data_IF_639823669628
#
_entry.id   IF_639823669628
#
_cell.length_a   1.000
_cell.length_b   1.000
_cell.length_c   1.000
_cell.angle_alpha   90.00
_cell.angle_beta   90.00
_cell.angle_gamma   90.00
#
_symmetry.space_group_name_H-M   'P 1'
#
loop_
_entity.id
_entity.type
_entity.pdbx_description
1 polymer ?
#
# COMPACT_ATOMS: atom_id res chain seq x y z
N UNK A 1 31.43 -22.93 -12.66
CA UNK A 1 31.32 -23.29 -11.40
C UNK A 1 31.04 -22.27 -10.31
N UNK A 2 29.18 -22.20 -10.75
CA UNK A 2 28.61 -20.84 -10.05
C UNK A 2 27.62 -21.36 -9.48
N UNK A 3 27.12 -23.01 -9.31
CA UNK A 3 26.18 -23.54 -8.73
C UNK A 3 25.66 -23.81 -7.82
N UNK A 4 26.66 -23.61 -7.12
CA UNK A 4 26.35 -23.77 -5.28
C UNK A 4 25.95 -22.48 -4.33
N UNK A 5 25.81 -21.16 -5.40
CA UNK A 5 25.66 -20.27 -4.88
C UNK A 5 24.29 -20.34 -3.89
N UNK A 6 24.15 -20.34 -2.89
CA UNK A 6 22.85 -19.95 -1.52
C UNK A 6 22.92 -18.94 -1.08
N UNK A 7 21.56 -18.27 -0.72
CA UNK A 7 21.01 -17.32 -0.53
C UNK A 7 19.94 -17.60 1.21
N UNK A 8 20.83 -16.89 2.26
CA UNK A 8 19.53 -17.25 3.08
C UNK A 8 18.84 -15.62 3.37
N UNK A 9 17.56 -16.03 3.77
CA UNK A 9 15.89 -14.82 3.61
C UNK A 9 15.40 -15.31 4.36
N UNK A 10 14.62 -13.96 4.69
CA UNK A 10 13.29 -14.67 6.03
C UNK A 10 12.12 -14.16 4.84
N UNK A 11 11.00 -15.08 5.39
CA UNK A 11 9.70 -15.11 4.46
C UNK A 11 8.77 -15.53 5.43
N UNK A 12 8.02 -14.55 5.50
CA UNK A 12 6.80 -14.95 6.64
C UNK A 12 7.29 -15.27 7.95
N UNK A 13 8.52 -14.39 8.72
CA UNK A 13 9.33 -14.24 9.53
C UNK A 13 9.96 -15.73 10.16
N UNK A 14 9.96 -16.87 8.95
CA UNK A 14 10.90 -18.14 9.22
C UNK A 14 12.38 -17.78 8.53
N UNK A 15 12.98 -17.86 9.12
CA UNK A 15 14.26 -18.34 8.13
C UNK A 15 14.28 -19.55 6.89
N UNK A 16 15.11 -19.28 6.05
CA UNK A 16 14.90 -19.99 4.74
C UNK A 16 16.22 -19.78 4.27
N UNK A 17 16.66 -20.94 3.38
CA UNK A 17 17.68 -21.23 2.63
C UNK A 17 17.15 -22.00 1.24
N UNK A 18 17.95 -20.93 0.48
CA UNK A 18 17.73 -21.06 -1.00
C UNK A 18 18.83 -21.43 -1.74
N UNK A 19 19.53 -22.86 -2.58
CA UNK A 19 20.83 -22.79 -3.44
C UNK A 19 20.18 -22.79 -4.66
N UNK A 20 21.17 -22.17 -6.11
CA UNK A 20 21.21 -22.31 -6.95
C UNK A 20 20.72 -23.80 -7.85
N UNK A 21 21.33 -25.02 -7.17
CA UNK A 21 20.98 -26.14 -7.18
C UNK A 21 19.58 -26.58 -6.67
N UNK A 22 18.86 -25.94 -6.11
CA UNK A 22 17.85 -26.34 -5.55
C UNK A 22 16.89 -25.93 -6.47
N UNK A 23 16.88 -24.53 -7.11
CA UNK A 23 16.13 -23.86 -8.13
C UNK A 23 15.85 -25.26 -9.61
N UNK A 24 17.60 -25.40 -10.09
CA UNK A 24 18.08 -26.14 -11.06
C UNK A 24 17.10 -27.60 -11.02
N UNK A 25 16.71 -28.29 -10.09
CA UNK A 25 16.14 -29.38 -9.63
C UNK A 25 14.49 -29.01 -9.84
N UNK A 26 14.21 -28.28 -8.97
CA UNK A 26 13.16 -27.52 -9.22
C UNK A 26 12.81 -27.57 -10.43
N UNK A 27 13.24 -27.25 -11.53
CA UNK A 27 13.13 -26.92 -13.04
C UNK A 27 13.49 -28.07 -14.06
N UNK A 28 14.03 -29.22 -13.56
CA UNK A 28 14.14 -30.67 -13.65
C UNK A 28 12.51 -31.52 -13.33
N UNK A 29 12.30 -31.19 -12.87
CA UNK A 29 10.75 -31.73 -12.20
C UNK A 29 9.25 -31.17 -13.08
N UNK A 30 8.97 -31.30 -13.93
CA UNK A 30 8.13 -30.83 -14.97
C UNK A 30 8.76 -29.53 -15.90
N UNK A 31 7.54 -28.97 -16.57
CA UNK A 31 7.38 -28.24 -17.51
C UNK A 31 6.60 -26.74 -16.71
N UNK A 32 6.95 -25.88 -17.40
CA UNK A 32 6.53 -24.59 -16.66
C UNK A 32 5.36 -24.35 -17.42
N UNK A 33 4.43 -23.42 -16.43
CA UNK A 33 3.09 -23.25 -16.30
C UNK A 33 3.13 -21.73 -17.33
N UNK A 34 1.67 -21.34 -17.90
CA UNK A 34 2.22 -20.83 -18.59
C UNK A 34 1.83 -19.17 -17.86
N UNK A 35 3.02 -18.06 -18.85
CA UNK A 35 3.67 -17.20 -17.98
C UNK A 35 2.52 -16.22 -18.48
N UNK A 36 2.11 -15.23 -17.45
CA UNK A 36 1.34 -14.05 -17.47
C UNK A 36 2.04 -12.68 -17.50
N UNK A 37 2.71 -12.49 -16.61
CA UNK A 37 3.14 -11.29 -16.33
C UNK A 37 5.25 -11.14 -15.90
N UNK A 38 5.24 -11.97 -14.92
CA UNK A 38 6.97 -11.84 -14.76
C UNK A 38 7.64 -12.91 -15.06
N UNK A 39 8.72 -13.50 -15.70
CA UNK A 39 9.74 -14.84 -15.93
C UNK A 39 10.64 -14.79 -14.99
N UNK A 40 11.59 -15.55 -14.85
CA UNK A 40 12.84 -16.03 -14.60
C UNK A 40 13.35 -17.36 -15.85
N UNK A 41 14.80 -16.65 -16.56
CA UNK A 41 15.15 -17.67 -16.84
C UNK A 41 16.23 -19.30 -16.79
N UNK A 42 15.57 -20.06 -16.79
CA UNK A 42 16.65 -21.29 -16.27
C UNK A 42 17.38 -21.59 -17.87
N UNK A 43 18.42 -21.81 -18.10
CA UNK A 43 18.68 -21.93 -19.79
C UNK A 43 17.74 -21.04 -20.69
N UNK A 44 17.38 -21.92 -21.69
CA UNK A 44 16.99 -21.34 -22.62
C UNK A 44 15.53 -21.16 -22.37
N UNK A 45 14.96 -21.90 -21.44
CA UNK A 45 13.91 -21.83 -20.86
C UNK A 45 12.97 -20.95 -19.93
N UNK A 46 11.87 -19.91 -20.07
CA UNK A 46 11.40 -19.32 -19.02
C UNK A 46 10.36 -19.70 -18.72
N UNK A 47 10.39 -19.47 -16.88
CA UNK A 47 9.41 -20.08 -15.73
C UNK A 47 8.76 -19.10 -15.14
N UNK A 48 7.51 -19.43 -14.74
CA UNK A 48 6.52 -18.38 -13.66
C UNK A 48 7.42 -18.79 -12.71
N UNK A 49 8.17 -16.92 -11.77
CA UNK A 49 8.93 -17.10 -10.57
C UNK A 49 8.35 -17.98 -9.82
N UNK A 50 6.98 -17.34 -9.60
CA UNK A 50 6.55 -18.47 -7.90
C UNK A 50 6.55 -20.07 -8.42
N UNK A 51 6.09 -20.39 -9.58
CA UNK A 51 6.08 -21.90 -9.43
C UNK A 51 7.39 -22.26 -9.27
N UNK A 52 8.55 -21.77 -9.74
CA UNK A 52 9.51 -22.27 -9.38
C UNK A 52 10.07 -22.21 -8.23
N UNK A 53 9.75 -21.08 -7.42
CA UNK A 53 10.06 -20.86 -6.10
C UNK A 53 9.14 -21.47 -4.90
N UNK A 54 7.91 -22.09 -5.72
CA UNK A 54 7.19 -22.85 -4.83
C UNK A 54 7.52 -24.56 -4.70
N UNK A 55 8.50 -24.35 -5.76
CA UNK A 55 9.02 -25.88 -6.01
C UNK A 55 10.25 -26.27 -5.43
N UNK A 56 11.00 -25.20 -5.55
CA UNK A 56 12.10 -24.79 -4.73
C UNK A 56 12.66 -25.08 -3.67
N UNK A 57 11.58 -24.26 -2.63
CA UNK A 57 11.37 -24.07 -1.45
C UNK A 57 10.48 -24.77 -0.57
N UNK A 58 9.70 -25.60 -1.27
CA UNK A 58 8.56 -26.12 -0.66
C UNK A 58 7.44 -25.35 0.19
N UNK A 59 7.32 -24.38 -0.36
CA UNK A 59 6.30 -23.18 0.36
C UNK A 59 5.56 -22.86 -0.47
N UNK A 60 3.98 -22.89 -0.36
CA UNK A 60 2.93 -22.82 -1.26
C UNK A 60 2.83 -21.15 -1.52
N UNK A 61 2.43 -21.42 -2.82
CA UNK A 61 2.03 -19.94 -3.58
C UNK A 61 1.48 -18.96 -2.67
N UNK A 62 0.71 -19.52 -2.05
CA UNK A 62 -0.25 -18.38 -1.47
C UNK A 62 0.37 -17.97 -0.55
N UNK A 63 1.94 -17.97 0.09
CA UNK A 63 2.23 -17.63 1.07
C UNK A 63 3.21 -16.30 0.70
N UNK A 64 3.77 -16.28 -0.67
CA UNK A 64 4.66 -14.88 -1.07
C UNK A 64 3.84 -14.85 -2.26
N UNK A 65 4.60 -13.26 -2.94
CA UNK A 65 4.24 -12.74 -4.33
C UNK A 65 5.27 -13.05 -5.05
N UNK A 66 4.81 -12.30 -6.65
CA UNK A 66 5.52 -13.00 -7.47
C UNK A 66 7.15 -11.89 -7.60
N UNK A 67 7.13 -11.03 -7.02
CA UNK A 67 7.88 -10.13 -6.48
C UNK A 67 9.27 -10.52 -5.64
N UNK A 68 9.03 -11.66 -4.41
CA UNK A 68 9.40 -12.08 -3.64
C UNK A 68 10.44 -13.01 -4.03
N UNK A 69 9.69 -13.82 -5.39
CA UNK A 69 10.59 -15.19 -6.00
C UNK A 69 11.48 -14.45 -6.90
N UNK A 70 11.07 -14.00 -7.50
CA UNK A 70 12.10 -12.97 -8.71
C UNK A 70 13.22 -12.06 -8.12
N UNK A 71 13.04 -11.36 -6.87
CA UNK A 71 13.97 -11.06 -5.57
C UNK A 71 15.33 -11.72 -5.47
N UNK A 72 14.60 -13.13 -4.94
CA UNK A 72 15.44 -14.48 -4.59
C UNK A 72 16.19 -14.80 -5.91
N UNK A 73 15.21 -15.13 -6.44
CA UNK A 73 16.15 -15.65 -7.84
C UNK A 73 17.45 -15.18 -8.56
N UNK A 74 16.50 -13.84 -8.29
CA UNK A 74 17.89 -13.07 -8.95
C UNK A 74 18.94 -13.10 -8.19
N UNK A 75 19.02 -13.33 -6.63
CA UNK A 75 20.40 -13.11 -5.75
C UNK A 75 20.94 -13.76 -6.09
N UNK A 76 20.13 -15.24 -6.23
CA UNK A 76 20.79 -16.33 -6.98
C UNK A 76 21.55 -16.10 -8.12
N UNK A 77 21.97 -15.49 -9.26
CA UNK A 77 21.85 -15.39 -10.44
C UNK A 77 21.37 -15.72 -11.72
N UNK A 78 20.17 -15.99 -11.78
CA UNK A 78 19.26 -16.32 -12.42
C UNK A 78 18.58 -15.10 -13.13
N UNK A 79 18.90 -14.90 -14.64
CA UNK A 79 18.04 -13.99 -15.43
C UNK A 79 16.21 -13.79 -14.92
N UNK A 80 16.34 -12.72 -14.96
CA UNK A 80 14.38 -12.68 -14.45
C UNK A 80 13.68 -11.55 -15.57
N UNK A 81 12.67 -11.53 -15.67
CA UNK A 81 11.91 -9.93 -15.86
C UNK A 81 12.20 -8.79 -14.93
N UNK A 82 12.40 -7.43 -15.15
CA UNK A 82 12.61 -6.54 -14.75
C UNK A 82 11.23 -6.61 -13.10
N UNK A 83 11.75 -5.78 -12.14
CA UNK A 83 10.73 -5.45 -11.08
C UNK A 83 10.41 -4.04 -11.17
N UNK A 84 9.28 -3.64 -10.57
CA UNK A 84 8.85 -2.49 -11.25
C UNK A 84 9.79 -1.04 -10.41
N UNK A 85 10.55 -1.73 -9.63
CA UNK A 85 11.27 -0.59 -9.10
C UNK A 85 13.21 -0.56 -9.48
N UNK A 86 12.80 -1.01 -10.76
CA UNK A 86 14.58 -0.97 -11.07
C UNK A 86 14.68 -0.35 -12.79
N UNK A 87 13.80 0.49 -12.87
CA UNK A 87 13.84 1.69 -14.34
C UNK A 87 14.85 2.54 -13.60
N UNK A 88 16.44 2.09 -13.10
CA UNK A 88 17.36 2.87 -13.29
C UNK A 88 17.88 3.66 -14.70
N UNK A 89 18.05 4.67 -14.67
CA UNK A 89 17.79 5.51 -16.31
C UNK A 89 19.14 5.25 -17.02
N UNK A 90 18.80 5.27 -18.72
CA UNK A 90 19.24 6.22 -19.26
C UNK A 90 18.05 7.07 -19.96
N UNK A 91 18.92 8.32 -20.58
CA UNK A 91 18.18 9.43 -20.51
C UNK A 91 16.90 9.24 -21.45
N UNK A 92 15.95 10.48 -21.84
CA UNK A 92 14.70 10.57 -22.38
C UNK A 92 13.74 9.67 -21.81
N UNK A 93 12.38 10.68 -21.38
CA UNK A 93 11.33 9.75 -21.18
C UNK A 93 10.35 9.62 -22.65
N UNK A 94 10.59 7.87 -22.76
CA UNK A 94 9.80 6.82 -23.19
C UNK A 94 8.86 6.87 -22.89
N UNK A 95 7.41 7.84 -22.99
CA UNK A 95 6.28 8.15 -22.53
C UNK A 95 5.88 6.52 -21.92
N UNK A 96 5.87 6.32 -20.46
CA UNK A 96 5.06 4.80 -20.40
C UNK A 96 4.16 5.16 -21.18
N UNK A 97 4.06 4.10 -22.58
CA UNK A 97 2.30 3.55 -23.00
C UNK A 97 1.34 2.64 -21.53
N UNK A 98 0.86 3.43 -20.87
CA UNK A 98 -0.20 2.57 -20.29
C UNK A 98 -0.80 2.33 -21.50
N UNK A 99 -1.67 0.86 -21.36
CA UNK A 99 -2.30 0.50 -22.62
C UNK A 99 -3.28 1.49 -21.82
N UNK A 100 -4.24 2.16 -22.84
CA UNK A 100 -5.18 2.74 -22.85
C UNK A 100 -6.12 1.68 -22.04
N UNK A 101 -6.49 2.57 -20.13
CA UNK A 101 -7.71 1.30 -19.85
C UNK A 101 -8.86 1.21 -21.25
N UNK A 102 -9.39 0.09 -21.55
CA UNK A 102 -10.31 -0.06 -22.80
C UNK A 102 -11.36 1.26 -22.20
N UNK A 103 -11.25 2.45 -23.19
CA UNK A 103 -12.22 3.86 -22.93
C UNK A 103 -13.99 3.74 -21.78
N UNK A 104 -13.44 3.26 -20.92
CA UNK A 104 -14.49 3.23 -19.72
C UNK A 104 -15.94 4.15 -20.49
N UNK A 105 -16.72 3.57 -21.14
CA UNK A 105 -17.95 4.03 -21.29
C UNK A 105 -18.25 5.28 -20.25
N UNK A 106 -17.73 6.47 -20.29
CA UNK A 106 -18.13 7.37 -19.64
C UNK A 106 -19.61 7.19 -18.93
N UNK A 107 -20.51 7.09 -20.00
CA UNK A 107 -22.21 7.17 -19.78
C UNK A 107 -22.11 6.17 -18.97
N UNK A 108 -21.71 4.93 -19.08
CA UNK A 108 -22.04 3.88 -17.93
C UNK A 108 -21.72 4.00 -16.44
N UNK A 109 -19.79 5.09 -16.71
CA UNK A 109 -19.56 5.14 -15.45
C UNK A 109 -20.23 6.05 -14.81
N UNK A 110 -20.94 7.25 -15.22
CA UNK A 110 -21.64 8.14 -14.97
C UNK A 110 -23.00 7.50 -14.09
N UNK A 111 -23.77 6.79 -14.93
CA UNK A 111 -24.84 5.84 -14.74
C UNK A 111 -24.96 5.02 -13.44
N UNK A 112 -23.45 4.28 -13.73
CA UNK A 112 -23.22 3.60 -12.16
C UNK A 112 -23.25 4.69 -10.89
N UNK A 113 -22.44 5.57 -10.81
CA UNK A 113 -22.36 6.13 -10.09
C UNK A 113 -23.53 7.20 -9.51
N UNK A 114 -24.66 7.30 -10.19
CA UNK A 114 -25.86 7.80 -10.10
C UNK A 114 -26.72 7.00 -9.25
N UNK A 115 -26.90 4.94 -10.26
CA UNK A 115 -27.31 4.06 -9.54
C UNK A 115 -26.99 3.99 -8.00
N UNK A 116 -25.77 4.05 -7.57
CA UNK A 116 -25.07 3.16 -6.46
C UNK A 116 -25.41 4.89 -5.74
N UNK A 117 -25.28 6.47 -5.72
CA UNK A 117 -26.11 7.56 -4.90
C UNK A 117 -27.20 7.25 -4.43
N UNK A 118 -28.09 7.12 -5.64
CA UNK A 118 -29.43 6.24 -5.30
C UNK A 118 -29.51 5.06 -4.50
N UNK A 119 -29.32 4.04 -4.48
CA UNK A 119 -29.25 3.19 -3.96
C UNK A 119 -28.57 3.58 -2.66
N UNK A 120 -27.73 4.17 -2.23
CA UNK A 120 -27.22 4.61 -0.99
C UNK A 120 -28.15 6.00 -0.03
N UNK A 121 -28.86 6.30 -1.02
CA UNK A 121 -30.50 6.99 -0.70
C UNK A 121 -29.88 8.21 0.79
N UNK A 122 -31.20 7.96 1.34
CA UNK A 122 -31.18 8.91 2.87
C UNK A 122 -31.02 7.17 4.09
N UNK A 123 -31.28 6.24 3.62
CA UNK A 123 -31.00 5.50 4.49
C UNK A 123 -30.10 4.79 5.15
N UNK A 124 -29.54 4.92 6.76
CA UNK A 124 -28.32 4.63 6.73
C UNK A 124 -28.19 2.70 6.21
N UNK A 125 -26.80 2.77 5.46
CA UNK A 125 -26.42 1.23 5.25
C UNK A 125 -26.47 0.43 6.14
N UNK A 126 -26.01 0.53 7.38
CA UNK A 126 -26.18 -0.68 8.38
C UNK A 126 -27.85 -1.31 8.68
N UNK A 127 -28.99 -0.63 8.44
CA UNK A 127 -30.22 -0.73 8.52
C UNK A 127 -30.89 -1.43 7.14
N UNK A 128 -30.45 -1.07 6.23
CA UNK A 128 -30.74 -1.90 4.66
C UNK A 128 -29.91 -3.47 5.03
N UNK A 129 -28.45 -3.44 5.35
CA UNK A 129 -27.75 -4.44 5.78
C UNK A 129 -28.54 -5.67 6.79
N UNK A 130 -29.07 -4.99 7.50
CA UNK A 130 -29.80 -6.09 8.56
C UNK A 130 -31.69 -5.89 8.00
N UNK A 131 -31.57 -5.39 7.11
CA UNK A 131 -32.89 -5.67 6.08
C UNK A 131 -32.79 -7.00 5.16
N UNK A 132 -31.63 -6.59 4.53
CA UNK A 132 -31.62 -8.07 3.61
C UNK A 132 -31.01 -9.52 4.63
N UNK A 133 -30.10 -9.03 5.78
CA UNK A 133 -29.94 -9.94 6.52
C UNK A 133 -31.31 -11.06 6.58
N UNK A 134 -32.42 -10.59 7.26
CA UNK A 134 -33.76 -10.77 7.19
C UNK A 134 -33.68 -11.75 6.30
N UNK A 135 -34.43 -10.65 5.11
CA UNK A 135 -35.07 -10.83 4.03
C UNK A 135 -34.53 -12.76 3.43
N UNK A 136 -33.20 -12.56 3.75
CA UNK A 136 -32.49 -14.32 3.36
C UNK A 136 -32.64 -15.05 4.67
N UNK A 137 -33.06 -14.87 5.63
CA UNK A 137 -33.19 -15.65 6.73
C UNK A 137 -34.70 -16.91 6.33
N UNK A 138 -33.97 -17.91 6.27
CA UNK A 138 -35.01 -19.44 5.35
C UNK A 138 -35.43 -19.40 4.02
N UNK A 139 -34.32 -18.23 3.15
CA UNK A 139 -34.96 -18.59 1.87
C UNK A 139 -33.48 -19.55 1.20
N UNK A 140 -34.07 -20.10 0.20
CA UNK A 140 -33.74 -21.03 -0.72
C UNK A 140 -33.59 -20.24 -2.10
N UNK A 141 -32.69 -21.59 -3.06
CA UNK A 141 -32.72 -21.14 -4.64
C UNK A 141 -33.83 -20.57 -4.85
N UNK A 142 -34.84 -21.07 -4.53
CA UNK A 142 -35.99 -20.50 -5.57
C UNK A 142 -36.80 -19.63 -4.91
N UNK A 143 -36.45 -19.35 -3.56
CA UNK A 143 -37.21 -18.07 -3.57
C UNK A 143 -36.14 -16.78 -3.27
N UNK A 144 -34.81 -17.20 -3.22
CA UNK A 144 -34.15 -16.21 -2.84
C UNK A 144 -34.30 -14.49 -3.82
N UNK A 145 -34.41 -14.90 -5.24
CA UNK A 145 -34.82 -14.06 -6.09
C UNK A 145 -36.00 -13.36 -6.02
N UNK A 146 -37.36 -13.68 -5.76
CA UNK A 146 -38.22 -13.21 -5.24
C UNK A 146 -38.68 -12.37 -4.21
N UNK A 147 -37.78 -12.83 -2.98
CA UNK A 147 -37.06 -12.06 -1.72
C UNK A 147 -36.38 -10.84 -1.80
N UNK A 148 -35.40 -10.96 -2.63
CA UNK A 148 -34.06 -10.01 -3.13
C UNK A 148 -35.06 -8.84 -4.15
N UNK A 149 -35.83 -9.07 -4.63
CA UNK A 149 -36.34 -8.27 -6.00
C UNK A 149 -36.55 -6.48 -5.88
N UNK A 150 -37.15 -6.55 -4.26
CA UNK A 150 -37.27 -5.29 -3.90
C UNK A 150 -36.20 -4.24 -2.92
N UNK A 151 -34.89 -4.74 -3.08
CA UNK A 151 -33.96 -4.15 -2.36
C UNK A 151 -32.58 -3.98 -3.37
N UNK A 152 -33.20 -4.18 -5.15
CA UNK A 152 -33.05 -3.43 -5.71
C UNK A 152 -31.13 -3.63 -6.40
N UNK A 153 -30.71 -4.49 -5.91
CA UNK A 153 -29.41 -5.56 -5.93
C UNK A 153 -29.37 -6.11 -7.05
N UNK A 154 -29.14 -5.19 -8.40
CA UNK A 154 -29.22 -5.88 -9.64
C UNK A 154 -27.44 -5.98 -9.66
N UNK A 155 -27.51 -6.96 -10.60
CA UNK A 155 -26.10 -7.18 -11.66
C UNK A 155 -25.63 -5.79 -12.09
N UNK A 156 -26.49 -5.31 -12.48
CA UNK A 156 -25.90 -3.89 -12.84
C UNK A 156 -25.36 -2.77 -11.54
N UNK A 157 -26.20 -2.76 -10.85
CA UNK A 157 -25.38 -1.75 -9.56
C UNK A 157 -24.52 -3.36 -9.01
N UNK A 158 -23.88 -3.65 -8.94
CA UNK A 158 -23.03 -5.02 -8.75
C UNK A 158 -21.73 -4.18 -9.57
N UNK A 159 -22.14 -4.50 -10.73
CA UNK A 159 -20.70 -4.00 -12.04
C UNK A 159 -20.41 -2.66 -11.55
N UNK A 160 -21.12 -2.04 -11.32
CA UNK A 160 -21.27 -0.78 -11.13
C UNK A 160 -20.87 -0.15 -9.84
N UNK A 161 -20.88 -0.78 -8.50
CA UNK A 161 -20.09 -0.65 -7.07
C UNK A 161 -18.72 -0.82 -7.61
N UNK A 162 -18.29 -2.37 -8.26
CA UNK A 162 -17.06 -2.70 -8.56
C UNK A 162 -16.59 -1.59 -9.78
N UNK A 163 -17.13 -0.96 -10.47
CA UNK A 163 -16.16 0.10 -11.41
C UNK A 163 -16.25 1.68 -10.78
N UNK A 164 -16.92 1.83 -9.81
CA UNK A 164 -16.56 2.94 -8.96
C UNK A 164 -15.28 2.65 -7.88
N UNK A 165 -15.57 1.37 -7.23
CA UNK A 165 -14.41 0.83 -6.58
C UNK A 165 -12.98 0.92 -7.45
N UNK A 166 -12.77 0.19 -8.72
CA UNK A 166 -11.90 0.82 -9.50
C UNK A 166 -11.22 2.13 -9.51
N UNK A 167 -12.32 3.16 -9.87
CA UNK A 167 -11.96 4.55 -9.97
C UNK A 167 -11.53 4.92 -8.62
N UNK A 168 -12.29 4.74 -7.43
CA UNK A 168 -12.15 5.86 -6.61
C UNK A 168 -10.63 5.07 -5.97
N UNK A 169 -9.93 4.21 -6.04
CA UNK A 169 -8.90 4.06 -5.67
C UNK A 169 -7.69 4.78 -6.16
N UNK A 170 -7.55 4.96 -7.79
CA UNK A 170 -6.90 6.20 -8.45
C UNK A 170 -7.42 7.65 -8.08
N UNK A 171 -8.57 8.16 -8.19
CA UNK A 171 -9.15 9.16 -6.85
C UNK A 171 -8.10 9.26 -5.67
N UNK A 172 -8.48 8.47 -5.00
CA UNK A 172 -6.84 8.52 -3.84
C UNK A 172 -5.77 8.69 -4.31
N UNK A 173 -4.96 8.05 -5.43
CA UNK A 173 -3.81 8.58 -5.58
C UNK A 173 -3.68 9.85 -6.36
N UNK A 174 -5.07 10.10 -7.08
CA UNK A 174 -4.51 11.37 -7.61
C UNK A 174 -4.78 12.96 -6.53
N UNK A 175 -5.42 12.19 -5.48
CA UNK A 175 -5.95 13.36 -4.34
C UNK A 175 -4.34 13.74 -3.52
N UNK A 176 -3.85 12.10 -3.62
CA UNK A 176 -2.68 12.40 -2.75
C UNK A 176 -1.47 13.44 -3.70
N UNK A 177 -1.33 13.22 -4.78
CA UNK A 177 -0.40 13.97 -5.38
C UNK A 177 -0.55 15.26 -6.20
N UNK A 178 -1.81 15.27 -5.93
CA UNK A 178 -2.25 16.61 -6.11
C UNK A 178 -2.38 17.63 -4.65
N UNK A 179 -2.85 16.81 -3.61
CA UNK A 179 -1.99 17.66 -2.10
C UNK A 179 0.01 17.60 -1.98
N UNK A 180 0.09 16.98 -2.37
CA UNK A 180 1.62 17.21 -2.32
C UNK A 180 2.05 18.61 -3.07
N UNK A 181 1.85 18.32 -4.26
CA UNK A 181 2.53 19.23 -5.61
C UNK A 181 1.81 20.84 -5.23
N UNK A 182 0.52 20.64 -4.57
CA UNK A 182 -0.13 21.97 -4.56
C UNK A 182 0.43 22.30 -3.40
N UNK A 183 0.83 21.63 -2.21
CA UNK A 183 1.57 22.20 -0.73
C UNK A 183 3.07 22.75 -1.17
N UNK A 184 3.78 22.09 -2.09
CA UNK A 184 5.17 22.34 -2.72
C UNK A 184 5.49 24.41 -2.40
N UNK A 185 4.48 24.82 -2.99
CA UNK A 185 5.36 26.45 -3.21
C UNK A 185 4.82 27.00 -1.87
N UNK A 186 3.95 26.45 -0.97
CA UNK A 186 3.96 26.96 0.43
C UNK A 186 4.80 26.96 1.52
N UNK A 187 5.20 25.20 1.23
CA UNK A 187 6.43 24.63 2.51
C UNK A 187 7.60 24.64 1.63
N UNK A 188 8.04 24.74 0.72
CA UNK A 188 9.75 25.11 0.15
C UNK A 188 9.91 26.64 -0.01
N UNK A 189 10.98 26.34 1.18
CA UNK A 189 12.06 27.72 1.68
C UNK A 189 12.66 28.15 -0.07
N UNK A 190 12.92 29.82 0.05
CA UNK A 190 14.31 29.93 -0.87
C UNK A 190 15.31 29.25 -0.87
N UNK A 191 15.75 28.24 -2.11
CA UNK A 191 16.46 27.77 -2.51
C UNK A 191 16.60 26.55 -1.86
N UNK A 192 15.58 25.75 -1.44
CA UNK A 192 15.56 24.91 -1.17
C UNK A 192 15.34 23.60 -2.43
N UNK A 193 15.85 22.07 -2.28
CA UNK A 193 16.18 21.57 -3.46
C UNK A 193 15.35 20.26 -2.90
N UNK A 194 13.94 19.54 -3.78
CA UNK A 194 14.18 18.24 -3.33
C UNK A 194 15.06 17.28 -4.16
N UNK A 195 15.33 16.31 -3.16
CA UNK A 195 16.63 15.83 -2.98
C UNK A 195 16.28 14.02 -4.00
N UNK A 196 15.46 14.05 -3.61
CA UNK A 196 14.44 12.75 -4.01
C UNK A 196 13.46 12.83 -4.89
N UNK A 197 12.95 12.22 -5.48
CA UNK A 197 12.05 12.12 -6.34
C UNK A 197 10.52 11.75 -5.78
N UNK A 198 9.53 12.84 -5.16
CA UNK A 198 8.26 12.69 -4.57
C UNK A 198 7.80 11.59 -4.86
N UNK A 199 7.42 11.04 -3.90
CA UNK A 199 6.22 9.50 -3.85
C UNK A 199 4.80 10.04 -4.04
N UNK A 200 4.36 10.65 -5.24
CA UNK A 200 3.20 11.15 -5.47
C UNK A 200 1.80 9.76 -5.99
N UNK A 201 1.97 8.68 -5.90
CA UNK A 201 1.31 7.66 -5.84
C UNK A 201 1.64 6.43 -5.13
N UNK A 202 0.83 5.72 -5.05
CA UNK A 202 0.87 4.24 -4.56
C UNK A 202 1.42 3.49 -5.60
N UNK A 203 2.70 2.55 -5.01
CA UNK A 203 3.16 1.41 -5.78
C UNK A 203 4.75 2.13 -6.88
N UNK A 204 4.94 3.20 -6.79
CA UNK A 204 5.99 3.49 -7.23
C UNK A 204 7.64 3.76 -6.82
N UNK A 205 7.41 3.29 -5.60
CA UNK A 205 8.71 3.72 -4.57
C UNK A 205 8.98 2.57 -3.92
N UNK A 206 10.26 1.89 -4.94
CA UNK A 206 10.85 1.40 -4.82
C UNK A 206 12.31 2.04 -3.96
N UNK A 207 12.84 2.00 -2.48
CA UNK A 207 13.57 2.61 -1.75
C UNK A 207 13.68 4.20 -1.54
N UNK A 208 12.43 4.60 -1.66
CA UNK A 208 12.01 6.11 -0.95
C UNK A 208 11.02 6.01 0.48
N UNK A 209 11.74 6.69 1.43
CA UNK A 209 11.74 6.46 2.88
C UNK A 209 10.20 7.48 3.26
N UNK A 210 9.98 8.43 2.58
CA UNK A 210 9.60 9.72 2.88
C UNK A 210 8.29 10.00 1.38
N UNK A 211 7.20 10.75 1.56
CA UNK A 211 6.55 11.22 0.59
C UNK A 211 7.31 12.48 -0.02
N UNK A 212 8.06 13.44 0.41
CA UNK A 212 8.82 14.46 0.19
C UNK A 212 10.45 14.33 0.84
N UNK A 213 11.47 14.41 0.40
CA UNK A 213 12.84 14.86 0.75
C UNK A 213 13.61 15.53 0.18
N UNK A 214 13.60 17.23 0.62
CA UNK A 214 15.10 17.72 0.54
C UNK A 214 16.20 18.00 1.19
N UNK A 215 16.98 18.70 0.74
CA UNK A 215 17.85 19.22 1.31
C UNK A 215 18.38 19.30 2.69
N UNK A 216 16.64 19.86 3.42
CA UNK A 216 16.51 20.55 4.56
C UNK A 216 15.62 20.08 5.39
N UNK A 217 14.77 18.93 4.86
CA UNK A 217 13.19 18.42 5.42
C UNK A 217 12.92 17.19 4.74
N UNK A 218 12.50 16.32 5.32
CA UNK A 218 11.80 15.01 5.71
C UNK A 218 10.25 14.82 5.58
N UNK A 219 9.54 14.98 5.01
CA UNK A 219 7.92 14.85 5.15
C UNK A 219 7.05 13.62 4.56
N UNK A 220 6.29 13.53 5.15
CA UNK A 220 5.13 12.85 5.22
C UNK A 220 3.42 13.37 4.89
N UNK A 221 2.76 12.72 4.02
CA UNK A 221 1.47 13.31 3.57
C UNK A 221 0.34 12.76 3.66
N UNK A 222 -0.52 12.79 5.02
CA UNK A 222 -1.70 12.03 5.00
C UNK A 222 -3.45 13.03 5.05
N UNK A 223 -3.23 12.67 3.58
CA UNK A 223 -4.73 13.57 2.98
C UNK A 223 -6.29 12.64 3.10
N UNK A 224 -6.31 11.81 3.97
CA UNK A 224 -6.99 11.21 4.41
C UNK A 224 -8.22 11.34 5.37
N UNK A 225 -9.51 12.12 4.97
CA UNK A 225 -10.37 12.12 5.95
C UNK A 225 -10.69 11.42 7.04
N UNK A 226 -11.11 11.78 8.21
CA UNK A 226 -11.09 10.97 9.39
C UNK A 226 -12.79 10.79 10.02
N UNK A 227 -13.35 9.77 10.04
CA UNK A 227 -14.99 9.38 9.98
C UNK A 227 -15.30 9.31 11.37
N UNK A 228 -14.47 9.12 12.17
CA UNK A 228 -14.37 8.07 13.81
C UNK A 228 -14.31 6.49 14.20
N UNK A 229 -14.43 6.29 12.93
CA UNK A 229 -14.15 4.68 13.29
C UNK A 229 -12.43 3.88 12.54
N UNK A 230 -11.51 4.76 12.41
CA UNK A 230 -10.61 5.04 11.94
C UNK A 230 -9.21 4.63 12.51
N UNK A 231 -9.61 2.80 12.83
CA UNK A 231 -8.27 2.39 13.87
C UNK A 231 -6.64 1.88 12.91
N UNK A 232 -6.92 2.05 11.19
CA UNK A 232 -5.90 1.33 10.24
C UNK A 232 -5.16 2.79 9.83
N UNK A 233 -6.59 3.78 10.06
CA UNK A 233 -5.75 5.48 9.98
C UNK A 233 -4.84 6.14 11.02
N UNK A 234 -5.24 5.92 12.15
CA UNK A 234 -4.58 6.30 13.67
C UNK A 234 -3.30 5.37 13.44
N UNK A 235 -3.38 4.09 12.95
CA UNK A 235 -2.09 3.01 13.17
C UNK A 235 -1.53 3.26 12.41
N UNK A 236 -1.63 3.64 10.87
CA UNK A 236 -0.67 4.28 9.76
C UNK A 236 0.28 5.70 10.53
N UNK A 237 -0.48 6.33 10.63
CA UNK A 237 -0.42 7.71 11.00
C UNK A 237 0.72 8.31 12.37
N UNK A 238 0.69 6.83 13.03
CA UNK A 238 2.06 6.43 14.66
C UNK A 238 3.11 6.15 13.92
N UNK A 239 2.52 4.95 13.08
CA UNK A 239 3.98 4.47 12.01
C UNK A 239 4.50 5.50 11.33
N UNK A 240 3.78 6.67 10.57
CA UNK A 240 4.73 7.26 9.80
C UNK A 240 5.68 8.51 10.77
N UNK A 241 4.70 9.07 11.88
CA UNK A 241 5.18 9.49 13.04
C UNK A 241 6.37 9.16 13.04
N UNK A 242 6.67 8.02 13.66
CA UNK A 242 7.73 6.98 14.51
C UNK A 242 8.71 6.82 13.20
N UNK A 243 8.01 6.81 12.36
CA UNK A 243 9.42 6.76 10.90
C UNK A 243 10.02 7.84 10.72
N UNK A 244 9.78 9.19 11.05
CA UNK A 244 9.46 10.21 10.80
C UNK A 244 10.55 10.46 12.06
N UNK A 245 10.66 10.66 13.14
CA UNK A 245 11.30 10.29 14.21
C UNK A 245 12.64 9.26 14.61
N UNK A 246 12.88 8.69 13.65
CA UNK A 246 13.91 7.47 13.51
C UNK A 246 14.82 7.71 12.50
N UNK A 247 14.54 8.60 11.57
CA UNK A 247 15.05 9.94 10.28
C UNK A 247 15.95 10.49 11.12
N UNK A 248 17.46 10.47 10.97
CA UNK A 248 18.38 10.92 11.70
C UNK A 248 19.70 11.60 10.87
N UNK A 249 19.13 12.83 9.87
CA UNK A 249 20.52 13.58 9.04
C UNK A 249 20.12 15.26 9.27
N UNK A 250 19.79 15.52 10.53
CA UNK A 250 19.64 16.83 10.60
C UNK A 250 18.22 17.48 10.17
N UNK A 251 17.75 16.89 8.96
CA UNK A 251 16.50 17.21 8.21
C UNK A 251 15.54 17.53 9.13
N UNK A 252 15.07 18.84 9.00
CA UNK A 252 13.67 19.17 9.73
C UNK A 252 12.27 17.54 9.27
N UNK A 253 11.75 17.53 10.65
CA UNK A 253 10.62 16.12 10.16
C UNK A 253 9.46 16.98 10.03
N UNK A 254 8.83 16.78 9.26
CA UNK A 254 7.39 17.60 9.06
C UNK A 254 5.94 16.28 9.29
N UNK A 255 5.00 16.55 9.34
CA UNK A 255 3.83 15.70 9.32
C UNK A 255 2.29 16.07 8.91
N UNK A 256 1.91 16.29 7.59
CA UNK A 256 1.42 17.16 7.35
C UNK A 256 -0.25 16.13 7.06
N UNK A 257 -1.30 16.48 7.66
CA UNK A 257 -2.46 16.02 7.86
C UNK A 257 -3.93 16.74 7.78
N UNK A 258 -4.67 15.88 7.06
CA UNK A 258 -6.03 16.98 6.56
C UNK A 258 -6.90 16.73 8.06
N UNK A 259 -7.18 18.47 8.67
CA UNK A 259 -8.02 18.44 9.33
C UNK A 259 -7.53 18.19 10.79
N UNK A 260 -8.51 17.95 11.70
CA UNK A 260 -7.82 18.68 13.04
C UNK A 260 -8.30 17.17 13.97
N UNK A 261 -8.76 16.27 13.23
CA UNK A 261 -8.68 15.00 14.12
C UNK A 261 -7.65 14.14 14.48
N UNK A 262 -6.73 14.27 13.30
CA UNK A 262 -5.79 13.32 13.63
C UNK A 262 -4.47 14.20 14.22
N UNK A 263 -4.16 15.33 14.00
CA UNK A 263 -3.79 16.04 14.89
C UNK A 263 -4.32 15.76 16.55
N UNK A 264 -5.64 15.77 17.15
CA UNK A 264 -6.04 15.74 18.31
C UNK A 264 -5.96 14.78 18.68
N UNK A 265 -5.73 13.66 17.90
CA UNK A 265 -5.49 12.15 18.46
C UNK A 265 -4.00 12.10 18.64
N UNK A 266 -3.18 12.59 17.76
CA UNK A 266 -1.82 12.75 18.29
C UNK A 266 -1.49 13.25 19.57
N UNK A 267 -2.28 14.60 20.16
CA UNK A 267 -1.82 15.18 20.73
C UNK A 267 -2.44 14.74 22.22
N UNK A 268 -3.75 13.86 22.17
CA UNK A 268 -4.41 13.72 23.25
C UNK A 268 -4.75 11.98 23.58
N UNK A 269 -4.40 11.44 22.50
CA UNK A 269 -4.47 9.82 22.96
C UNK A 269 -3.78 9.17 23.95
N UNK A 270 -4.67 8.67 24.52
CA UNK A 270 -4.01 7.34 25.19
C UNK A 270 -3.90 5.85 24.60
N UNK A 271 -4.11 5.46 23.90
CA UNK A 271 -3.70 4.25 23.03
C UNK A 271 -2.23 4.19 23.26
N UNK A 272 -1.33 2.93 23.15
CA UNK A 272 0.11 2.49 23.13
C UNK A 272 0.49 2.78 22.06
N UNK A 273 1.67 3.31 22.16
CA UNK A 273 2.18 3.51 20.40
C UNK A 273 3.06 1.63 20.04
N UNK A 274 3.18 0.97 21.03
CA UNK A 274 2.91 -0.10 20.54
C UNK A 274 1.62 -0.77 20.31
N UNK A 275 0.72 -0.66 20.75
CA UNK A 275 -0.39 -1.26 20.12
C UNK A 275 -0.71 -0.27 19.08
N UNK A 276 -0.47 0.17 18.84
CA UNK A 276 -0.53 1.57 17.17
C UNK A 276 0.61 1.11 16.10
N UNK A 277 1.67 0.21 16.67
CA UNK A 277 2.71 -0.37 15.69
C UNK A 277 2.71 -1.53 15.10
N UNK A 278 1.56 -2.23 15.61
CA UNK A 278 1.11 -3.70 16.00
C UNK A 278 0.73 -4.21 14.67
N UNK A 279 0.50 -3.23 13.48
CA UNK A 279 -0.03 -3.74 12.33
C UNK A 279 1.62 -3.00 11.37
N UNK A 280 2.48 -2.38 12.00
CA UNK A 280 3.41 -2.13 11.08
C UNK A 280 4.29 -3.08 10.99
N UNK A 281 5.43 -2.74 10.18
CA UNK A 281 6.81 -3.48 9.59
C UNK A 281 7.57 -3.91 11.13
N UNK A 282 8.08 -5.13 10.98
CA UNK A 282 8.86 -6.12 11.92
C UNK A 282 10.15 -4.99 12.01
N UNK A 283 10.32 -4.41 10.93
CA UNK A 283 11.64 -3.74 11.10
C UNK A 283 11.13 -2.63 12.24
N UNK A 284 10.21 -1.85 11.46
CA UNK A 284 9.97 -0.40 11.88
C UNK A 284 9.73 -0.67 13.73
N UNK A 285 8.88 -1.79 13.95
CA UNK A 285 9.03 -2.21 15.42
C UNK A 285 10.04 -2.63 16.12
N UNK A 286 11.23 -2.99 15.78
CA UNK A 286 12.40 -3.52 16.64
C UNK A 286 13.06 -1.79 16.12
N UNK A 287 13.38 -1.26 15.29
CA UNK A 287 13.55 0.51 15.55
C UNK A 287 13.67 0.74 16.44
N UNK A 288 11.61 1.33 16.84
CA UNK A 288 11.23 1.66 17.81
C UNK A 288 11.60 1.17 19.59
N UNK A 289 12.08 -0.21 19.43
CA UNK A 289 12.03 -0.73 20.20
C UNK A 289 13.43 -0.56 21.07
N UNK A 290 14.82 -0.42 20.04
CA UNK A 290 15.89 -0.43 20.09
C UNK A 290 16.03 1.29 20.77
N UNK A 291 15.42 1.83 20.05
CA UNK A 291 15.58 3.44 20.27
C UNK A 291 14.91 3.91 21.23
N UNK A 292 13.78 3.23 21.75
CA UNK A 292 13.20 4.19 22.84
C UNK A 292 12.83 2.87 24.24
N UNK A 293 13.07 2.14 24.29
CA UNK A 293 13.40 0.69 24.76
C UNK A 293 11.59 -0.10 25.06
N UNK A 294 11.65 -0.15 26.42
CA UNK A 294 10.35 -0.78 26.76
C UNK A 294 9.22 0.07 27.47
N UNK A 295 9.50 0.92 27.56
CA UNK A 295 8.61 1.85 28.35
C UNK A 295 7.53 1.98 27.78
N UNK A 296 6.19 2.03 27.87
CA UNK A 296 5.02 2.03 27.52
C UNK A 296 4.86 3.47 27.22
N UNK A 297 4.92 4.24 26.56
CA UNK A 297 4.71 5.97 25.82
C UNK A 297 3.10 5.81 25.02
N UNK A 298 1.93 6.30 25.84
CA UNK A 298 0.89 6.74 24.72
C UNK A 298 1.23 7.42 23.76
N UNK A 299 0.43 7.57 22.50
CA UNK A 299 1.17 8.28 21.44
C UNK A 299 0.65 9.96 22.01
N UNK A 300 0.10 10.18 22.83
CA UNK A 300 0.30 11.95 23.13
C UNK A 300 1.72 12.08 23.90
N UNK A 301 2.08 10.56 24.78
CA UNK A 301 3.30 10.94 25.80
C UNK A 301 4.61 10.99 24.57
N UNK A 302 4.26 10.05 23.50
CA UNK A 302 5.22 10.19 22.16
C UNK A 302 5.29 11.49 21.59
N UNK A 303 3.94 11.85 21.37
CA UNK A 303 3.89 13.34 20.43
C UNK A 303 4.66 14.75 20.83
N UNK A 304 4.74 14.71 22.42
CA UNK A 304 4.92 15.76 22.87
C UNK A 304 6.51 15.51 24.26
N UNK A 305 7.05 14.41 23.68
CA UNK A 305 8.35 14.17 24.10
C UNK A 305 9.42 13.96 23.15
N UNK A 306 9.14 12.42 22.74
CA UNK A 306 10.02 11.27 21.69
C UNK A 306 10.37 12.56 20.83
N UNK A 307 8.70 12.48 20.01
CA UNK A 307 8.19 13.61 18.80
C UNK A 307 8.17 14.85 18.46
N UNK A 308 8.45 15.68 19.45
CA UNK A 308 8.51 17.24 19.93
C UNK A 308 8.55 17.91 18.91
N UNK A 309 10.03 17.24 18.03
CA UNK A 309 10.82 17.98 17.08
C UNK A 309 10.37 17.90 15.93
N UNK A 310 9.18 17.35 15.65
CA UNK A 310 8.02 16.97 14.40
C UNK A 310 7.25 18.03 14.18
N UNK A 311 7.42 18.73 13.08
CA UNK A 311 6.38 19.40 12.97
C UNK A 311 5.20 19.14 12.55
N UNK A 312 3.60 19.23 13.43
CA UNK A 312 2.13 18.65 12.59
C UNK A 312 1.90 20.09 11.94
N UNK A 313 1.36 19.51 11.11
CA UNK A 313 0.37 20.97 9.94
C UNK A 313 -0.83 20.30 9.84
N UNK A 314 -1.89 20.87 9.65
CA UNK A 314 -3.02 20.69 9.31
C UNK A 314 -2.95 21.18 7.71
N UNK A 315 -3.53 20.24 6.74
CA UNK A 315 -3.14 20.81 5.32
C UNK A 315 -4.05 21.75 5.19
N UNK A 316 -5.50 21.94 5.56
CA UNK A 316 -5.99 23.01 5.28
C UNK A 316 -5.88 24.38 5.93
N UNK A 317 -4.53 24.65 6.13
CA UNK A 317 -3.90 25.84 6.42
C UNK A 317 -2.97 26.09 5.09
N UNK A 318 -2.69 25.62 4.28
CA UNK A 318 -1.85 25.64 3.21
C UNK A 318 -2.24 24.97 1.87
N UNK A 319 -3.21 24.90 1.42
CA UNK A 319 -3.89 24.03 0.31
C UNK A 319 -5.34 24.77 -0.07
N UNK A 320 -5.38 25.18 1.19
CA UNK A 320 -7.20 25.78 1.83
C UNK A 320 -7.43 27.31 1.38
#
# INVERSE_FOLDING_TARGET
>A
MDDERAIDFVLNGEQHRLSRTDVLSAAARGGPEPIRTHWVSIGDQRWPPRQLFERALGVSRTEFISHTAIRQLRRLGFPTSPLPDEREAPDEPEQPTEPLAPRSDLGAAVKSFIDLHEFFGQEALSSRVGRLEALLEGADSETVDARMAPEGLTDDLLKGALLVRQHAGRVNDLIHAAVIVRALPSILEPGERIVRRPSLASGNGGGRKFDLETDRRVVEFKAAEWKGRDTMRKRMLVADLVGLVLERDGRRAELYVLGRQPLDYLRTSTSTVEWALGRSSPNLREAYKQRFGSAELTVSQFTAGPAADVVLRDLNEIIG
#
